data_IF_834843652725
#
_entry.id   IF_834843652725
#
_cell.length_a   1.000
_cell.length_b   1.000
_cell.length_c   1.000
_cell.angle_alpha   90.00
_cell.angle_beta   90.00
_cell.angle_gamma   90.00
#
_symmetry.space_group_name_H-M   'P 1'
#
loop_
_entity.id
_entity.type
_entity.pdbx_description
1 polymer ?
#
# COMPACT_ATOMS: atom_id res chain seq x y z
N UNK A 1 13.91 4.16 1.19
CA UNK A 1 13.41 3.97 0.14
C UNK A 1 12.47 4.53 -0.12
N UNK A 2 11.85 4.09 -1.17
CA UNK A 2 10.14 5.31 -1.45
C UNK A 2 9.59 3.75 -1.87
N UNK A 3 8.05 3.97 -1.59
CA UNK A 3 7.04 2.99 -2.08
C UNK A 3 5.94 3.60 -2.85
N UNK A 4 5.74 2.90 -3.93
CA UNK A 4 4.25 3.51 -4.90
C UNK A 4 3.49 2.57 -4.36
N UNK A 5 2.10 2.84 -3.69
CA UNK A 5 1.22 1.83 -3.59
C UNK A 5 -0.29 2.56 -4.38
N UNK A 6 -0.70 1.41 -4.81
CA UNK A 6 -1.68 1.34 -5.98
C UNK A 6 -3.22 1.01 -4.73
N UNK A 7 -3.93 2.11 -4.91
CA UNK A 7 -4.97 2.53 -4.10
C UNK A 7 -6.18 1.88 -4.91
N UNK A 8 -6.67 0.46 -4.41
CA UNK A 8 -8.45 0.29 -4.85
C UNK A 8 -9.29 1.19 -5.35
N UNK A 9 -9.84 1.34 -6.61
CA UNK A 9 -10.27 2.46 -7.10
C UNK A 9 -12.01 2.22 -6.71
N UNK A 10 -12.52 0.85 -6.17
CA UNK A 10 -13.71 -0.05 -5.96
C UNK A 10 -14.60 0.75 -4.78
N UNK A 11 -15.90 1.40 -5.91
CA UNK A 11 -16.27 2.06 -4.78
C UNK A 11 -16.77 3.38 -5.34
N UNK A 12 -18.09 4.27 -4.90
CA UNK A 12 -17.72 5.65 -5.12
C UNK A 12 -16.72 6.86 -4.07
N UNK A 13 -16.74 8.16 -4.73
CA UNK A 13 -15.92 8.84 -4.42
C UNK A 13 -16.58 9.01 -2.54
N UNK A 14 -15.26 8.99 -1.91
CA UNK A 14 -15.53 9.33 -0.67
C UNK A 14 -15.12 7.76 -0.28
N UNK A 15 -15.50 6.80 -1.03
CA UNK A 15 -15.88 5.44 -0.61
C UNK A 15 -14.31 4.92 -0.93
N UNK A 16 -13.54 5.03 -1.92
CA UNK A 16 -12.68 4.57 -2.63
C UNK A 16 -11.24 4.48 -1.21
N UNK A 17 -10.38 3.85 -1.77
CA UNK A 17 -9.03 3.51 -0.71
C UNK A 17 -8.13 5.21 -0.70
N UNK A 18 -8.12 5.67 -1.57
CA UNK A 18 -7.36 7.06 -1.81
C UNK A 18 -8.30 8.58 -0.93
N UNK A 19 -9.48 8.25 -1.24
CA UNK A 19 -10.16 9.06 -0.63
C UNK A 19 -10.13 9.17 1.04
N UNK A 20 -10.19 7.77 1.43
CA UNK A 20 -10.65 7.04 2.91
C UNK A 20 -8.90 8.17 3.39
N UNK A 21 -7.55 7.68 2.56
CA UNK A 21 -6.64 7.96 3.24
C UNK A 21 -6.11 9.11 3.28
N UNK A 22 -6.80 10.39 2.57
CA UNK A 22 -6.92 11.67 2.47
C UNK A 22 -7.71 12.36 3.29
N UNK A 23 -8.78 12.14 3.84
CA UNK A 23 -9.91 12.43 4.59
C UNK A 23 -9.44 11.68 5.93
N UNK A 24 -8.37 11.11 6.49
CA UNK A 24 -8.03 10.73 7.80
C UNK A 24 -8.15 9.29 8.40
N UNK A 25 -9.40 9.15 7.63
CA UNK A 25 -10.02 7.55 8.15
C UNK A 25 -9.68 6.63 7.69
N UNK A 26 -8.33 6.14 6.89
CA UNK A 26 -7.97 5.16 7.15
C UNK A 26 -6.23 5.55 7.25
N UNK A 27 -5.85 5.21 8.07
CA UNK A 27 -4.56 5.46 8.56
C UNK A 27 -2.86 4.35 8.20
N UNK A 28 -3.98 2.68 8.27
CA UNK A 28 -3.32 1.73 7.47
C UNK A 28 -3.77 1.20 6.52
N UNK A 29 -2.54 0.52 5.85
CA UNK A 29 -3.37 -0.49 4.82
C UNK A 29 -1.98 -1.76 5.02
N UNK A 30 -3.41 -2.90 4.53
CA UNK A 30 -3.23 -4.20 4.75
C UNK A 30 -2.21 -4.75 2.90
N UNK A 31 -1.78 -5.70 2.84
CA UNK A 31 -1.37 -6.57 1.91
C UNK A 31 -1.57 -8.29 2.80
N UNK A 32 -2.25 -8.84 1.81
CA UNK A 32 -1.78 -10.27 2.49
C UNK A 32 -1.85 -11.17 1.14
N UNK A 33 -1.27 -12.19 1.48
CA UNK A 33 -1.55 -13.62 0.65
C UNK A 33 -1.12 -15.00 1.34
N UNK A 34 -0.89 -15.82 0.41
CA UNK A 34 -1.05 -17.48 0.98
C UNK A 34 0.62 -17.49 1.66
N UNK A 35 1.40 -17.16 1.22
CA UNK A 35 2.82 -17.10 1.48
C UNK A 35 3.28 -15.41 1.72
N UNK A 36 4.84 -15.28 1.93
CA UNK A 36 5.65 -14.03 1.72
C UNK A 36 5.37 -13.26 0.36
N UNK A 37 5.22 -12.11 0.14
CA UNK A 37 4.85 -11.07 -0.88
C UNK A 37 5.38 -9.99 -0.92
N UNK A 38 6.02 -9.14 -1.80
CA UNK A 38 6.22 -7.43 -1.54
C UNK A 38 4.93 -7.37 -0.90
N UNK A 39 4.42 -6.10 -0.20
CA UNK A 39 5.65 -5.72 0.51
C UNK A 39 6.40 -6.02 1.71
N UNK A 40 5.55 -7.10 2.18
CA UNK A 40 6.01 -8.26 3.69
C UNK A 40 7.75 -7.88 4.11
N UNK A 41 7.89 -7.55 5.04
CA UNK A 41 9.38 -7.68 5.61
C UNK A 41 10.62 -6.24 4.53
N UNK A 42 10.05 -5.61 3.69
CA UNK A 42 10.59 -4.56 3.01
C UNK A 42 10.16 -3.27 2.94
N UNK A 43 9.58 -3.01 3.99
CA UNK A 43 8.78 -1.70 4.38
C UNK A 43 9.47 -1.55 5.65
N UNK A 44 9.94 -0.02 6.15
CA UNK A 44 10.84 0.23 7.11
C UNK A 44 10.08 1.67 7.76
N UNK A 45 9.74 2.37 9.25
CA UNK A 45 9.43 3.19 9.75
C UNK A 45 10.30 4.58 9.12
N UNK A 46 9.96 5.51 9.10
CA UNK A 46 10.20 6.65 8.14
C UNK A 46 10.42 6.90 6.90
N UNK A 47 10.32 5.20 6.14
CA UNK A 47 10.46 5.76 4.63
C UNK A 47 9.06 6.03 4.07
N UNK A 48 8.99 6.77 2.63
CA UNK A 48 8.10 7.65 1.88
C UNK A 48 7.00 6.89 1.26
N UNK A 49 5.55 7.04 1.70
CA UNK A 49 4.73 6.25 0.54
C UNK A 49 4.03 7.36 -0.25
N UNK A 50 4.36 6.86 -1.75
CA UNK A 50 3.08 7.70 -2.48
C UNK A 50 2.00 6.57 -2.96
N UNK A 51 0.63 7.47 -3.26
CA UNK A 51 -0.57 6.83 -3.59
C UNK A 51 -0.91 7.38 -4.71
N UNK A 52 -1.18 6.17 -5.43
CA UNK A 52 -1.76 6.39 -6.79
C UNK A 52 -3.42 6.00 -6.62
N UNK A 53 -4.55 5.85 -7.69
CA UNK A 53 -5.41 5.49 -7.24
C UNK A 53 -5.44 4.70 -8.96
N UNK A 54 -5.76 3.05 -8.65
CA UNK A 54 -5.61 2.20 -9.44
C UNK A 54 -6.74 2.51 -10.88
N UNK A 55 -6.03 2.44 -12.05
CA UNK A 55 -6.15 2.48 -13.51
C UNK A 55 -6.04 4.24 -13.82
N UNK A 56 -5.89 5.48 -12.56
CA UNK A 56 -5.57 6.78 -13.21
C UNK A 56 -3.92 7.10 -13.89
N UNK A 57 -3.13 6.32 -13.70
CA UNK A 57 -1.78 6.20 -13.63
C UNK A 57 -1.55 8.22 -13.15
N UNK A 58 -2.01 8.31 -12.41
CA UNK A 58 -1.71 9.69 -11.56
C UNK A 58 -0.91 9.32 -10.32
N UNK A 59 -0.36 9.93 -9.80
CA UNK A 59 0.32 9.83 -8.37
C UNK A 59 0.18 11.36 -7.49
N UNK A 60 -0.75 11.57 -6.86
CA UNK A 60 -1.88 12.46 -6.64
C UNK A 60 -1.32 12.93 -4.29
N UNK A 61 -0.63 11.45 -3.84
CA UNK A 61 -0.30 11.70 -2.80
C UNK A 61 0.77 11.01 -1.72
N UNK A 62 0.76 11.80 -1.12
CA UNK A 62 2.21 10.99 0.16
C UNK A 62 1.58 10.86 1.63
N UNK A 63 2.81 10.00 2.24
CA UNK A 63 2.93 10.17 3.65
C UNK A 63 3.96 9.20 3.89
N UNK A 64 4.66 8.94 5.35
CA UNK A 64 5.47 8.64 6.26
C UNK A 64 4.94 7.32 6.65
N UNK A 65 5.59 6.01 6.50
CA UNK A 65 5.75 5.33 7.09
C UNK A 65 5.74 5.58 8.46
N UNK A 66 4.77 5.29 9.64
CA UNK A 66 4.80 5.67 11.11
C UNK A 66 5.55 3.61 11.30
N UNK A 67 4.66 2.29 11.37
CA UNK A 67 4.97 1.60 11.90
C UNK A 67 4.74 0.21 11.11
N UNK A 68 5.47 -0.91 10.70
CA UNK A 68 5.22 -2.18 9.92
C UNK A 68 4.84 -3.43 11.01
N UNK A 69 3.70 -3.69 10.59
CA UNK A 69 3.45 -5.20 10.94
C UNK A 69 3.87 -6.36 10.37
N UNK A 70 4.37 -7.54 10.58
CA UNK A 70 4.46 -8.20 9.35
C UNK A 70 4.42 -9.91 9.84
N UNK A 71 3.08 -10.66 9.50
CA UNK A 71 2.76 -11.91 9.65
C UNK A 71 3.05 -13.09 9.10
N UNK A 72 3.23 -13.96 9.95
CA UNK A 72 3.41 -15.44 8.37
C UNK A 72 2.53 -16.69 9.68
N UNK A 73 2.34 -17.75 8.85
CA UNK A 73 1.84 -18.64 8.97
C UNK A 73 0.54 -18.70 10.22
N UNK A 74 -0.49 -17.41 10.18
CA UNK A 74 -1.35 -16.89 10.68
C UNK A 74 -2.44 -18.10 10.60
N UNK A 75 -3.05 -18.38 12.27
CA UNK A 75 -4.28 -19.05 12.02
C UNK A 75 -5.65 -18.13 11.50
N UNK A 76 -6.75 -19.00 11.45
CA UNK A 76 -7.93 -18.25 11.07
C UNK A 76 -7.83 -17.19 12.37
N UNK A 77 -8.19 -17.33 13.62
CA UNK A 77 -8.42 -16.58 14.58
C UNK A 77 -7.36 -15.66 15.06
N UNK A 78 -6.20 -16.13 14.59
CA UNK A 78 -5.16 -14.39 15.09
C UNK A 78 -5.19 -13.96 13.54
N UNK A 79 -5.77 -14.31 12.04
CA UNK A 79 -6.09 -13.19 11.48
C UNK A 79 -7.18 -12.55 11.78
N UNK A 80 -8.64 -13.22 12.18
CA UNK A 80 -9.54 -12.37 13.06
C UNK A 80 -8.89 -11.17 13.92
N UNK A 81 -8.45 -11.40 14.90
CA UNK A 81 -7.75 -10.56 15.98
C UNK A 81 -7.18 -9.36 15.01
N UNK A 82 -5.83 -10.01 14.47
CA UNK A 82 -5.49 -8.46 13.69
C UNK A 82 -5.48 -7.85 13.07
N UNK A 83 -7.19 -8.21 12.10
CA UNK A 83 -7.82 -7.28 11.16
C UNK A 83 -8.84 -6.28 12.27
N UNK A 84 -8.86 -7.14 13.38
CA UNK A 84 -10.17 -6.50 14.60
C UNK A 84 -9.40 -5.92 15.09
N UNK A 85 -8.36 -5.81 15.60
CA UNK A 85 -7.63 -4.74 16.74
C UNK A 85 -7.21 -3.85 16.29
N UNK A 86 -6.66 -3.66 14.67
CA UNK A 86 -6.49 -3.13 13.46
C UNK A 86 -7.53 -2.01 13.08
N UNK A 87 -8.77 -2.67 12.91
CA UNK A 87 -9.67 -1.98 12.16
C UNK A 87 -9.77 -0.52 12.39
N UNK A 88 -9.88 0.28 13.23
CA UNK A 88 -10.20 1.78 13.10
C UNK A 88 -9.03 2.45 12.39
N UNK A 89 -7.90 1.94 12.01
CA UNK A 89 -6.91 2.25 11.31
C UNK A 89 -7.20 1.86 9.62
N UNK A 90 -7.24 0.54 9.62
CA UNK A 90 -7.66 -0.37 8.64
C UNK A 90 -8.70 -0.04 7.71
N UNK A 91 -9.78 0.84 8.89
CA UNK A 91 -11.45 0.90 8.31
C UNK A 91 -11.94 0.13 6.46
N UNK A 92 -11.31 -1.12 6.96
CA UNK A 92 -12.06 -2.23 6.26
C UNK A 92 -13.28 -2.49 6.08
N UNK A 93 -13.99 -2.48 4.74
CA UNK A 93 -15.91 -3.31 4.54
C UNK A 93 -15.44 -4.85 4.96
N UNK A 94 -16.35 -5.09 4.99
CA UNK A 94 -16.57 -6.62 5.31
C UNK A 94 -15.74 -7.50 3.95
N UNK A 95 -16.27 -7.04 2.90
CA UNK A 95 -15.69 -7.95 1.80
C UNK A 95 -14.08 -7.54 1.62
N UNK A 96 -13.45 -6.31 1.91
CA UNK A 96 -12.11 -6.31 2.27
C UNK A 96 -11.83 -7.09 3.50
N UNK A 97 -11.95 -7.06 4.32
CA UNK A 97 -11.83 -7.99 5.45
C UNK A 97 -11.84 -9.63 4.47
N UNK A 98 -13.10 -9.81 4.44
CA UNK A 98 -12.69 -11.60 3.49
C UNK A 98 -11.68 -11.57 2.44
N UNK A 99 -11.38 -10.22 1.90
CA UNK A 99 -10.44 -10.60 0.55
C UNK A 99 -8.81 -10.37 1.18
N UNK A 100 -8.50 -9.69 2.77
CA UNK A 100 -7.69 -9.97 3.61
C UNK A 100 -7.49 -11.07 4.62
N UNK A 101 -8.16 -12.47 4.33
CA UNK A 101 -8.18 -13.25 5.48
C UNK A 101 -7.22 -14.16 4.48
N UNK A 102 -5.85 -13.74 5.02
CA UNK A 102 -4.60 -14.76 4.55
C UNK A 102 -3.99 -14.90 5.36
N UNK A 103 -2.89 -16.06 5.46
CA UNK A 103 -1.91 -16.62 6.60
C UNK A 103 -0.66 -15.41 6.54
N UNK A 104 -0.20 -14.72 5.54
CA UNK A 104 0.72 -14.01 5.69
C UNK A 104 -0.07 -12.68 5.26
N UNK A 105 0.18 -11.72 6.35
CA UNK A 105 -0.27 -10.19 6.03
C UNK A 105 1.44 -9.04 6.59
N UNK A 106 0.97 -8.25 5.67
CA UNK A 106 2.17 -6.74 6.02
C UNK A 106 0.67 -5.89 6.48
N UNK A 107 1.11 -5.12 7.52
CA UNK A 107 0.17 -3.91 7.50
C UNK A 107 1.01 -2.83 7.79
N UNK A 108 0.41 -1.27 6.90
CA UNK A 108 1.84 -0.28 7.34
C UNK A 108 1.14 0.91 7.70
N UNK A 109 1.10 1.14 8.83
CA UNK A 109 0.24 2.60 9.31
C UNK A 109 1.55 3.85 9.53
N UNK A 110 0.88 4.35 8.30
CA UNK A 110 1.65 5.75 8.02
C UNK A 110 0.61 7.37 8.41
N UNK A 111 1.69 8.22 8.28
CA UNK A 111 0.86 9.35 8.99
C UNK A 111 1.80 10.94 7.99
N UNK A 112 1.40 11.78 8.49
CA UNK A 112 1.51 13.14 7.55
C UNK A 112 1.30 12.51 6.21
N UNK A 113 -0.09 12.45 5.60
CA UNK A 113 0.01 12.25 4.45
C UNK A 113 -0.32 13.53 3.99
N UNK A 114 -0.23 13.77 3.08
CA UNK A 114 -0.40 15.34 2.51
C UNK A 114 -1.53 15.04 0.86
N UNK A 115 -1.63 15.61 0.00
CA UNK A 115 -1.83 15.54 -1.55
C UNK A 115 -0.71 16.89 -2.25
N UNK A 116 -0.30 16.22 -3.31
CA UNK A 116 0.86 16.62 -4.32
C UNK A 116 0.26 17.19 -5.58
N UNK A 117 1.34 17.70 -6.22
CA UNK A 117 1.09 17.85 -7.47
C UNK A 117 1.08 16.79 -8.28
N UNK A 118 -0.13 16.60 -9.39
CA UNK A 118 -0.44 15.26 -9.76
C UNK A 118 1.39 14.70 -10.72
N UNK A 119 2.02 13.48 -10.38
CA UNK A 119 2.81 12.91 -10.99
C UNK A 119 2.09 12.05 -11.83
N UNK A 120 2.69 11.99 -13.61
CA UNK A 120 2.17 11.26 -14.43
C UNK A 120 2.85 9.88 -14.12
N UNK A 121 2.50 8.86 -14.28
CA UNK A 121 2.75 7.40 -13.85
C UNK A 121 3.03 6.79 -14.72
N UNK A 122 4.58 6.64 -15.39
CA UNK A 122 4.95 5.86 -16.60
C UNK A 122 4.76 4.25 -16.33
N UNK A 123 3.70 3.54 -17.21
CA UNK A 123 3.49 2.15 -17.11
C UNK A 123 4.66 1.11 -16.47
N UNK A 124 4.75 0.35 -15.93
CA UNK A 124 5.52 -1.01 -15.15
C UNK A 124 4.97 -1.92 -15.76
N UNK A 125 5.56 -3.03 -16.38
CA UNK A 125 5.01 -4.08 -16.77
C UNK A 125 5.14 -4.90 -15.62
N UNK A 126 4.98 -4.72 -14.23
CA UNK A 126 5.04 -5.61 -13.21
C UNK A 126 3.05 -5.33 -13.19
N UNK A 127 3.28 -6.96 -12.18
CA UNK A 127 2.32 -7.49 -12.04
C UNK A 127 1.45 -6.61 -10.57
N UNK A 128 2.51 -6.26 -9.72
CA UNK A 128 2.05 -5.89 -8.55
C UNK A 128 1.61 -4.97 -7.67
N UNK A 129 0.84 -4.31 -7.12
CA UNK A 129 -0.04 -3.20 -6.63
C UNK A 129 0.84 -2.21 -5.71
N UNK A 130 2.14 -3.01 -5.41
CA UNK A 130 3.12 -2.11 -4.70
C UNK A 130 4.78 -1.89 -5.35
N UNK A 131 5.25 -1.17 -5.97
CA UNK A 131 6.69 -1.05 -6.04
C UNK A 131 7.35 -0.14 -5.08
N UNK A 132 8.56 -0.93 -4.63
CA UNK A 132 9.63 -0.47 -4.34
C UNK A 132 11.11 -0.10 -4.61
N UNK A 133 11.20 1.25 -4.67
CA UNK A 133 12.09 2.47 -5.57
C UNK A 133 13.21 3.01 -5.01
N UNK A 134 14.08 3.59 -5.79
CA UNK A 134 14.94 4.63 -4.90
C UNK A 134 14.30 5.93 -4.65
N UNK A 135 13.86 6.54 -5.58
CA UNK A 135 13.15 7.88 -5.61
C UNK A 135 11.94 7.44 -6.88
N UNK A 136 10.70 8.77 -6.94
CA UNK A 136 10.22 8.47 -7.28
C UNK A 136 9.53 8.72 -8.55
N UNK A 137 11.11 9.59 -9.11
CA UNK A 137 11.35 9.87 -10.52
C UNK A 137 11.52 8.87 -11.44
N UNK A 138 11.81 7.38 -10.41
CA UNK A 138 12.24 6.29 -11.38
C UNK A 138 11.40 5.47 -12.31
N UNK A 139 9.88 6.07 -11.66
CA UNK A 139 8.64 5.34 -12.32
C UNK A 139 7.88 6.95 -13.19
N UNK A 140 7.84 7.92 -12.91
CA UNK A 140 7.26 8.86 -13.89
C UNK A 140 7.34 9.34 -14.88
N UNK A 141 6.54 9.76 -15.72
CA UNK A 141 7.22 9.76 -17.28
C UNK A 141 8.02 10.50 -17.72
N UNK A 142 8.79 10.64 -18.17
CA UNK A 142 10.17 11.23 -18.81
C UNK A 142 11.26 11.02 -18.52
N UNK A 143 11.28 10.76 -16.96
CA UNK A 143 12.43 9.74 -16.58
C UNK A 143 12.50 8.38 -16.07
N UNK A 144 11.19 7.82 -16.18
CA UNK A 144 11.40 6.45 -15.65
C UNK A 144 12.43 5.74 -16.63
N UNK A 145 12.84 5.10 -15.58
CA UNK A 145 13.21 3.33 -16.11
C UNK A 145 12.65 2.32 -15.71
N UNK A 146 13.18 1.02 -16.58
CA UNK A 146 12.36 -0.30 -16.59
C UNK A 146 12.86 -0.67 -14.69
N UNK A 147 11.36 -0.47 -13.97
CA UNK A 147 11.42 -1.40 -13.05
C UNK A 147 12.21 -3.18 -13.02
N UNK A 148 12.70 -3.36 -11.86
CA UNK A 148 13.29 -4.74 -11.62
C UNK A 148 13.18 -5.08 -9.88
N UNK A 149 13.49 -6.66 -9.62
CA UNK A 149 12.92 -6.62 -8.18
C UNK A 149 14.06 -6.66 -7.91
N UNK A 150 15.18 -6.05 -7.96
CA UNK A 150 16.34 -6.24 -7.51
C UNK A 150 16.58 -5.64 -5.92
N UNK A 151 15.46 -4.75 -5.97
CA UNK A 151 15.12 -4.01 -4.48
C UNK A 151 14.08 -4.87 -3.68
N UNK A 152 13.71 -5.36 -4.01
CA UNK A 152 12.18 -6.61 -3.68
C UNK A 152 12.07 -8.12 -3.23
N UNK A 153 13.87 -8.34 -3.26
CA UNK A 153 14.17 -10.05 -3.33
C UNK A 153 14.03 -9.93 -1.50
N UNK A 154 13.98 -11.58 -1.74
CA UNK A 154 13.67 -11.73 0.55
C UNK A 154 15.15 -12.08 0.42
#
# INVERSE_FOLDING_TARGET
>A
MVHLVYCDNIGKKGERILDKILAGTKTMIVRGAAGRKIPHSRVFAGETLYFMEKGTAKITAKGIVKNVENYIKLSDEEILKILGENQSKLNLSEKQKSRWHKKCLCLVEFENVQEIPALDFDHQGNMDDWLIIEKIEDVVVGTSIPYNYDKSKF
#
